data_IF_350464102477
#
_entry.id   IF_350464102477
#
_cell.length_a   1.000
_cell.length_b   1.000
_cell.length_c   1.000
_cell.angle_alpha   90.00
_cell.angle_beta   90.00
_cell.angle_gamma   90.00
#
_symmetry.space_group_name_H-M   'P 1'
#
loop_
_entity.id
_entity.type
_entity.pdbx_description
1 polymer ?
#
# COMPACT_ATOMS: atom_id res chain seq x y z
N UNK A 1 10.51 12.54 11.53
CA UNK A 1 9.52 11.90 10.73
C UNK A 1 8.79 10.43 11.15
N UNK A 2 9.66 9.64 12.17
CA UNK A 2 8.49 7.85 12.50
C UNK A 2 7.93 8.66 13.78
N UNK A 3 8.31 9.67 14.80
CA UNK A 3 7.54 10.12 15.61
C UNK A 3 6.35 11.09 15.54
N UNK A 4 6.38 11.49 14.32
CA UNK A 4 4.86 12.40 13.60
C UNK A 4 4.31 11.58 13.45
N UNK A 5 4.57 10.33 12.08
CA UNK A 5 3.72 9.52 11.81
C UNK A 5 3.03 8.39 13.40
N UNK A 6 3.71 8.41 14.26
CA UNK A 6 3.09 7.79 15.71
C UNK A 6 2.07 8.81 16.07
N UNK A 7 2.52 9.74 16.06
CA UNK A 7 1.62 10.60 17.37
C UNK A 7 0.17 11.01 16.39
N UNK A 8 0.06 10.84 14.68
CA UNK A 8 -0.98 11.16 13.86
C UNK A 8 -2.00 9.42 14.23
N UNK A 9 -1.25 8.27 14.56
CA UNK A 9 -2.09 7.31 14.58
C UNK A 9 -2.35 7.01 16.03
N UNK A 10 -1.52 7.60 17.17
CA UNK A 10 -1.94 7.49 18.14
C UNK A 10 -2.52 8.54 18.79
N UNK A 11 -3.26 9.28 18.01
CA UNK A 11 -4.55 10.54 17.89
C UNK A 11 -5.15 10.04 18.95
N UNK A 12 -5.73 10.70 19.84
CA UNK A 12 -6.65 10.97 20.76
C UNK A 12 -7.81 11.63 19.96
N UNK A 13 -8.64 11.44 19.54
CA UNK A 13 -9.62 12.11 18.95
C UNK A 13 -10.57 13.06 20.23
N UNK A 14 -10.93 14.60 20.55
CA UNK A 14 -11.93 14.43 21.44
C UNK A 14 -13.01 13.79 21.31
N UNK A 15 -14.27 13.31 22.32
CA UNK A 15 -14.81 13.00 21.85
C UNK A 15 -16.04 13.60 21.06
N UNK A 16 -16.53 12.79 19.99
CA UNK A 16 -17.71 13.19 18.79
C UNK A 16 -17.51 14.26 18.12
N UNK A 17 -16.33 14.55 17.28
CA UNK A 17 -16.70 15.57 16.66
C UNK A 17 -16.54 14.78 15.02
N UNK A 18 -16.53 15.09 13.74
CA UNK A 18 -16.56 15.36 12.42
C UNK A 18 -15.08 16.18 12.41
N UNK A 19 -14.10 15.09 12.43
CA UNK A 19 -12.56 15.87 12.12
C UNK A 19 -12.34 15.26 10.34
N UNK A 20 -12.44 16.16 9.57
CA UNK A 20 -12.27 15.63 8.34
C UNK A 20 -13.25 14.96 8.01
N UNK A 21 -12.94 13.84 6.82
CA UNK A 21 -13.79 12.60 7.25
C UNK A 21 -13.04 11.58 7.52
N UNK A 22 -12.76 11.56 9.16
CA UNK A 22 -12.45 10.61 9.76
C UNK A 22 -13.75 10.20 10.33
N UNK A 23 -13.95 8.66 9.90
CA UNK A 23 -15.19 7.94 11.12
C UNK A 23 -14.92 7.16 11.98
N UNK A 24 -14.84 8.00 13.18
CA UNK A 24 -14.42 7.69 14.58
C UNK A 24 -15.73 6.67 15.72
N UNK A 25 -15.49 6.04 16.26
CA UNK A 25 -16.92 5.63 17.29
C UNK A 25 -15.86 5.68 18.63
N UNK A 26 -16.83 5.97 19.59
CA UNK A 26 -16.07 5.87 20.70
C UNK A 26 -16.92 4.93 21.64
N UNK A 27 -16.32 4.08 22.41
CA UNK A 27 -17.09 3.27 23.43
C UNK A 27 -15.77 2.88 24.71
N UNK A 28 -16.16 3.31 25.48
CA UNK A 28 -15.08 2.78 26.82
C UNK A 28 -13.29 3.44 26.77
N UNK A 29 -13.92 4.69 26.65
CA UNK A 29 -12.48 5.53 26.26
C UNK A 29 -11.68 5.19 25.15
N UNK A 30 -12.02 4.19 24.46
CA UNK A 30 -11.47 3.87 22.80
C UNK A 30 -11.92 4.12 21.75
N UNK A 31 -11.11 4.80 21.24
CA UNK A 31 -11.25 5.13 19.86
C UNK A 31 -11.14 4.05 18.88
N UNK A 32 -12.50 3.47 18.31
CA UNK A 32 -12.15 3.12 16.91
C UNK A 32 -12.27 3.68 15.83
N UNK A 33 -11.02 3.42 14.99
CA UNK A 33 -11.58 3.99 13.40
C UNK A 33 -12.02 3.48 12.22
N UNK A 34 -12.72 3.59 11.75
CA UNK A 34 -13.47 2.95 10.30
C UNK A 34 -12.50 3.70 9.13
N UNK A 35 -12.73 2.61 8.16
CA UNK A 35 -12.10 3.08 6.95
C UNK A 35 -12.79 4.23 6.13
N UNK A 36 -12.80 5.72 6.64
CA UNK A 36 -13.24 6.88 6.22
C UNK A 36 -12.92 6.41 4.07
N UNK A 37 -13.69 7.55 4.02
CA UNK A 37 -13.70 8.15 2.23
C UNK A 37 -12.07 8.36 2.09
N UNK A 38 -11.65 7.62 0.85
CA UNK A 38 -10.42 7.95 0.72
C UNK A 38 -10.38 9.02 -0.84
N UNK A 39 -10.48 10.61 -0.82
CA UNK A 39 -10.14 11.39 -1.78
C UNK A 39 -9.01 10.83 -2.74
N UNK A 40 -8.26 11.02 -2.09
CA UNK A 40 -6.55 10.79 -3.13
C UNK A 40 -6.51 10.34 -3.89
N UNK A 41 -6.94 8.82 -4.16
CA UNK A 41 -7.61 8.02 -4.94
C UNK A 41 -9.08 7.99 -5.66
N UNK A 42 -9.33 9.04 -5.10
CA UNK A 42 -10.93 8.88 -5.47
C UNK A 42 -11.46 7.57 -5.56
N UNK A 43 -11.33 7.27 -4.82
CA UNK A 43 -12.21 5.57 -3.98
C UNK A 43 -13.67 6.05 -4.31
N UNK A 44 -13.81 6.77 -3.35
CA UNK A 44 -14.91 6.70 -2.63
C UNK A 44 -14.75 6.53 -1.36
N UNK A 45 -16.51 5.30 -0.89
CA UNK A 45 -16.41 4.93 0.47
C UNK A 45 -17.54 5.75 1.39
N UNK A 46 -17.70 5.20 2.46
CA UNK A 46 -16.68 4.68 3.38
C UNK A 46 -16.57 3.05 3.04
N UNK A 47 -15.93 2.52 3.54
CA UNK A 47 -15.48 0.95 3.29
C UNK A 47 -15.20 0.48 4.73
N UNK A 48 -16.55 -0.78 4.48
CA UNK A 48 -16.69 -1.80 5.78
C UNK A 48 -15.74 -2.84 6.27
N UNK A 49 -14.67 -2.56 5.42
CA UNK A 49 -13.63 -4.00 5.54
C UNK A 49 -12.01 -3.35 5.21
N UNK A 50 -11.21 -3.66 5.14
CA UNK A 50 -9.52 -3.59 4.72
C UNK A 50 -9.82 -4.62 3.16
N UNK A 51 -10.27 -5.48 3.30
CA UNK A 51 -10.25 -6.38 2.15
C UNK A 51 -11.39 -5.33 0.83
N UNK A 52 -12.33 -4.72 1.18
CA UNK A 52 -13.18 -4.00 0.67
C UNK A 52 -12.31 -2.37 -0.16
N UNK A 53 -11.32 -1.99 0.65
CA UNK A 53 -10.84 -0.85 0.38
C UNK A 53 -9.61 -1.46 -0.62
N UNK A 54 -8.92 -2.28 -0.17
CA UNK A 54 -8.29 -2.51 -1.17
C UNK A 54 -8.64 -3.18 -2.55
N UNK A 55 -9.43 -4.05 -2.63
CA UNK A 55 -9.88 -4.31 -3.94
C UNK A 55 -10.22 -3.40 -4.78
N UNK A 56 -11.38 -2.06 -3.94
CA UNK A 56 -11.74 -0.94 -4.56
C UNK A 56 -10.10 0.24 -5.43
N UNK A 57 -9.14 0.02 -4.21
CA UNK A 57 -7.53 0.62 -4.41
C UNK A 57 -6.97 -0.08 -5.68
N UNK A 58 -7.41 -1.49 -6.00
CA UNK A 58 -6.69 -1.99 -7.40
C UNK A 58 -7.47 -2.06 -8.19
N UNK A 59 -8.80 -1.98 -8.76
CA UNK A 59 -9.53 -1.69 -9.49
C UNK A 59 -9.51 -0.29 -9.71
N UNK A 60 -9.51 0.80 -8.96
CA UNK A 60 -8.93 2.18 -9.34
C UNK A 60 -7.67 1.95 -10.38
N UNK A 61 -6.44 1.63 -9.48
CA UNK A 61 -5.19 1.38 -10.24
C UNK A 61 -5.20 0.99 -11.50
N UNK A 62 -6.04 0.04 -11.73
CA UNK A 62 -6.42 -0.91 -13.29
C UNK A 62 -7.78 -0.02 -14.01
N UNK A 63 -8.17 1.07 -13.53
CA UNK A 63 -8.80 2.09 -14.56
C UNK A 63 -8.00 3.15 -14.77
N UNK A 64 -6.82 3.56 -13.98
CA UNK A 64 -5.71 4.51 -14.32
C UNK A 64 -4.83 3.96 -15.36
N UNK A 65 -3.98 2.70 -14.90
CA UNK A 65 -3.60 2.08 -16.13
C UNK A 65 -4.56 2.16 -17.83
N UNK A 66 -5.53 1.72 -17.26
CA UNK A 66 -6.01 1.63 -18.81
C UNK A 66 -6.40 3.17 -19.75
N UNK A 67 -7.00 4.41 -18.76
CA UNK A 67 -6.49 5.42 -19.19
C UNK A 67 -5.53 5.97 -19.85
N UNK A 68 -4.18 5.68 -19.16
CA UNK A 68 -2.89 6.81 -19.28
C UNK A 68 -2.70 6.11 -21.28
N UNK A 69 -1.70 7.00 -21.40
CA UNK A 69 -1.00 7.31 -22.75
C UNK A 69 0.49 6.90 -22.63
N UNK A 70 1.52 6.78 -23.48
CA UNK A 70 2.41 6.82 -23.76
C UNK A 70 3.51 5.48 -22.83
N UNK A 71 2.57 4.41 -22.86
CA UNK A 71 3.30 2.94 -22.01
C UNK A 71 2.80 2.10 -22.40
N UNK A 72 2.80 2.13 -24.11
CA UNK A 72 1.56 1.32 -25.09
C UNK A 72 2.43 -0.05 -25.22
N UNK A 73 4.16 -0.46 -24.63
CA UNK A 73 4.75 -1.07 -24.76
C UNK A 73 4.15 -2.13 -23.61
N UNK A 74 4.12 -1.34 -22.74
CA UNK A 74 4.23 -1.92 -21.46
C UNK A 74 2.97 -2.40 -21.46
N UNK A 75 1.83 -2.04 -21.49
CA UNK A 75 0.08 -2.37 -21.73
C UNK A 75 0.06 -3.43 -22.50
N UNK A 76 0.85 -3.71 -23.74
CA UNK A 76 1.02 -5.12 -24.76
C UNK A 76 1.64 -6.17 -24.19
N UNK A 77 2.26 -6.13 -23.30
CA UNK A 77 2.89 -7.03 -22.41
C UNK A 77 2.02 -7.36 -21.00
N UNK A 78 1.47 -6.76 -20.16
CA UNK A 78 1.18 -6.95 -19.03
C UNK A 78 -0.57 -6.39 -18.87
N UNK A 79 -0.85 -5.49 -19.46
CA UNK A 79 -2.48 -5.21 -19.11
C UNK A 79 -3.60 -6.16 -19.35
N UNK A 80 -3.81 -7.22 -20.44
CA UNK A 80 -4.10 -8.44 -20.60
C UNK A 80 -4.33 -8.96 -19.31
N UNK A 81 -3.25 -9.74 -19.04
CA UNK A 81 -2.49 -10.34 -17.57
C UNK A 81 -3.32 -9.64 -16.10
N UNK A 82 -2.87 -8.37 -16.30
CA UNK A 82 -3.88 -7.64 -14.91
C UNK A 82 -5.12 -7.35 -14.95
N UNK A 83 -5.90 -7.20 -15.93
CA UNK A 83 -7.16 -7.47 -16.43
C UNK A 83 -7.82 -8.41 -16.08
N UNK A 84 -7.06 -9.46 -16.17
CA UNK A 84 -7.73 -10.62 -15.89
C UNK A 84 -7.76 -11.45 -14.58
N UNK A 85 -6.39 -11.06 -13.97
CA UNK A 85 -6.30 -11.26 -12.48
C UNK A 85 -7.12 -10.00 -11.68
N UNK A 86 -7.73 -9.39 -12.03
CA UNK A 86 -8.04 -8.14 -11.11
C UNK A 86 -9.58 -8.69 -11.33
N UNK A 87 -9.99 -9.31 -12.46
CA UNK A 87 -11.57 -9.29 -12.90
C UNK A 87 -11.65 -11.03 -12.22
N UNK A 88 -10.42 -11.59 -12.16
CA UNK A 88 -10.98 -13.24 -11.28
C UNK A 88 -10.42 -13.69 -10.34
N UNK A 89 -9.41 -12.56 -9.76
CA UNK A 89 -8.65 -13.16 -8.44
C UNK A 89 -8.95 -12.27 -7.50
N UNK A 90 -9.19 -11.08 -6.76
CA UNK A 90 -9.73 -10.23 -6.22
C UNK A 90 -9.98 -10.81 -5.12
N UNK A 91 -11.05 -11.42 -4.96
CA UNK A 91 -11.92 -12.46 -4.06
C UNK A 91 -11.14 -13.08 -3.43
N UNK A 92 -9.57 -13.58 -3.47
CA UNK A 92 -8.41 -14.34 -2.88
C UNK A 92 -7.60 -13.99 -1.88
N UNK A 93 -8.18 -12.24 -1.84
CA UNK A 93 -7.35 -11.26 -0.55
C UNK A 93 -7.12 -12.17 0.39
N UNK A 94 -6.54 -12.08 1.67
CA UNK A 94 -6.23 -13.29 2.63
C UNK A 94 -7.42 -12.44 3.68
N UNK A 95 -8.35 -13.27 4.38
CA UNK A 95 -8.44 -12.56 5.62
C UNK A 95 -7.77 -11.91 6.28
N UNK A 96 -6.40 -12.28 6.71
CA UNK A 96 -5.44 -11.88 7.71
C UNK A 96 -4.80 -9.91 7.70
N UNK A 97 -5.90 -9.63 6.29
CA UNK A 97 -5.37 -8.29 6.05
C UNK A 97 -6.61 -7.40 6.95
N UNK A 98 -7.63 -8.10 7.53
CA UNK A 98 -8.20 -7.24 8.03
C UNK A 98 -7.58 -6.85 9.54
N UNK A 99 -6.70 -7.72 9.68
CA UNK A 99 -6.14 -7.32 11.25
C UNK A 99 -5.22 -6.05 11.02
N UNK A 100 -5.11 -5.54 9.74
CA UNK A 100 -4.40 -4.46 9.73
C UNK A 100 -4.69 -2.96 10.36
N UNK A 101 -4.27 -2.03 11.30
CA UNK A 101 -4.76 -0.98 12.05
C UNK A 101 -5.30 0.21 10.89
N UNK A 102 -6.15 0.59 11.34
CA UNK A 102 -6.79 1.94 10.83
C UNK A 102 -6.55 3.01 11.78
N UNK A 103 -5.75 3.89 10.56
CA UNK A 103 -5.30 5.34 11.56
C UNK A 103 -6.08 6.34 10.80
N UNK A 104 -5.53 7.36 11.55
CA UNK A 104 -5.75 9.07 11.11
C UNK A 104 -4.90 9.12 10.02
N UNK A 105 -4.83 9.02 8.75
CA UNK A 105 -3.86 9.33 7.65
C UNK A 105 -3.95 10.57 7.32
N UNK A 106 -2.34 11.49 7.57
CA UNK A 106 -2.15 12.37 6.59
C UNK A 106 -1.57 12.44 5.54
N UNK A 107 -2.12 12.46 4.53
CA UNK A 107 -1.97 12.04 3.22
C UNK A 107 -0.71 12.95 2.56
N UNK A 108 -0.05 14.39 3.64
CA UNK A 108 0.81 15.14 3.10
C UNK A 108 1.66 14.54 3.93
N UNK A 109 2.22 13.78 4.59
CA UNK A 109 2.56 14.16 5.83
C UNK A 109 4.52 13.98 5.47
N UNK A 110 5.23 15.55 5.32
CA UNK A 110 6.18 15.36 5.17
C UNK A 110 7.17 16.22 6.30
N UNK A 111 8.27 16.52 6.32
CA UNK A 111 8.88 17.86 7.47
C UNK A 111 8.32 18.95 6.79
N UNK A 112 7.78 19.17 5.79
CA UNK A 112 7.70 20.58 6.03
C UNK A 112 6.07 20.81 6.31
N UNK A 113 5.24 19.24 6.96
CA UNK A 113 3.57 19.71 8.20
C UNK A 113 4.07 19.76 9.40
N UNK A 114 5.79 19.20 9.72
CA UNK A 114 5.95 18.93 10.95
C UNK A 114 6.82 20.10 11.99
N UNK A 115 6.19 20.39 12.77
CA UNK A 115 6.49 21.95 13.55
C UNK A 115 7.40 21.20 14.67
N UNK A 116 8.52 21.37 14.85
CA UNK A 116 9.04 21.04 15.88
C UNK A 116 10.13 22.19 17.07
N UNK A 117 10.47 21.71 18.27
CA UNK A 117 11.01 22.69 19.27
C UNK A 117 12.34 23.20 18.75
N UNK A 118 12.67 24.63 18.90
CA UNK A 118 13.95 25.53 18.68
C UNK A 118 14.54 24.86 19.56
N UNK A 119 14.66 24.48 20.91
CA UNK A 119 15.45 23.89 21.76
C UNK A 119 15.73 22.49 21.45
N UNK A 120 14.79 21.64 21.03
CA UNK A 120 14.79 20.17 21.14
C UNK A 120 14.32 19.71 19.74
N UNK A 121 15.06 19.75 18.56
CA UNK A 121 14.06 19.37 17.53
C UNK A 121 13.73 18.18 17.35
N UNK A 122 13.68 16.46 18.06
CA UNK A 122 13.24 15.87 18.27
C UNK A 122 11.73 16.31 19.16
N UNK A 123 11.68 17.08 19.73
CA UNK A 123 10.11 17.64 20.19
C UNK A 123 9.16 18.29 19.01
N UNK A 124 8.29 17.32 19.06
CA UNK A 124 7.19 17.33 18.07
C UNK A 124 5.96 18.61 19.05
N UNK A 125 6.24 19.78 18.13
CA UNK A 125 5.11 20.87 18.34
C UNK A 125 4.10 20.69 18.21
N UNK A 126 3.61 20.49 17.12
CA UNK A 126 2.47 20.26 16.08
C UNK A 126 2.82 19.75 14.49
N UNK A 127 1.45 18.67 14.23
CA UNK A 127 1.06 18.79 13.00
C UNK A 127 0.47 19.60 12.42
N UNK A 128 0.79 20.22 11.13
CA UNK A 128 -0.92 21.28 10.34
C UNK A 128 -0.67 20.41 9.36
N UNK A 129 -1.39 21.46 8.40
CA UNK A 129 -2.30 20.88 7.25
C UNK A 129 -3.00 19.26 6.90
N UNK A 130 -3.92 19.74 7.93
CA UNK A 130 -5.00 18.49 7.71
C UNK A 130 -6.37 18.70 7.11
N UNK A 131 -5.69 19.22 5.99
CA UNK A 131 -7.26 19.71 4.88
C UNK A 131 -7.36 18.42 4.54
N UNK A 132 -6.42 17.06 4.36
CA UNK A 132 -7.17 16.17 3.77
C UNK A 132 -7.08 15.05 4.76
N UNK A 133 -7.27 15.16 5.98
CA UNK A 133 -7.57 13.59 6.95
C UNK A 133 -8.71 12.81 6.50
N UNK A 134 -8.02 11.96 6.68
CA UNK A 134 -8.97 10.82 6.09
C UNK A 134 -8.83 9.56 7.04
N UNK A 135 -9.75 8.21 7.25
CA UNK A 135 -8.73 7.43 7.87
C UNK A 135 -8.82 5.95 7.13
N UNK A 136 -7.83 5.15 6.93
CA UNK A 136 -7.48 4.31 6.46
C UNK A 136 -6.41 2.92 6.83
N UNK A 137 -6.25 2.03 6.40
CA UNK A 137 -5.46 0.60 6.76
C UNK A 137 -3.90 1.60 7.17
N UNK A 138 -3.38 1.77 8.10
CA UNK A 138 -1.45 2.32 8.12
C UNK A 138 -0.75 2.33 7.17
N UNK A 139 -0.73 0.90 6.51
CA UNK A 139 -0.11 0.02 5.28
C UNK A 139 -0.61 0.45 4.12
N UNK A 140 -1.59 1.59 3.76
CA UNK A 140 -1.52 2.48 2.45
C UNK A 140 -0.79 4.07 2.20
N UNK A 141 0.13 4.26 3.27
CA UNK A 141 0.94 5.57 3.68
C UNK A 141 2.40 4.55 3.52
N UNK A 142 2.55 3.41 2.74
CA UNK A 142 3.63 2.93 2.38
C UNK A 142 4.20 3.69 1.40
N UNK A 143 3.65 4.30 0.16
CA UNK A 143 4.21 5.17 -0.68
C UNK A 143 5.33 7.04 0.10
N UNK A 144 4.49 7.13 0.83
CA UNK A 144 5.02 8.08 1.82
C UNK A 144 6.13 7.66 2.94
N UNK A 145 5.93 6.70 3.24
CA UNK A 145 7.04 6.35 4.42
C UNK A 145 7.91 5.97 3.12
N UNK A 146 8.19 5.15 2.02
CA UNK A 146 9.10 4.65 1.34
C UNK A 146 9.54 6.05 0.43
N UNK A 147 9.14 7.08 0.35
CA UNK A 147 9.53 8.16 -0.16
C UNK A 147 10.99 8.96 0.78
N UNK A 148 10.89 8.62 2.30
CA UNK A 148 11.80 8.64 2.93
C UNK A 148 13.52 8.47 2.63
N UNK A 149 13.22 6.90 2.26
CA UNK A 149 14.39 6.47 1.97
C UNK A 149 14.91 6.52 0.87
N UNK A 150 14.32 6.88 -0.40
CA UNK A 150 14.32 7.32 -1.76
C UNK A 150 15.23 8.79 -2.34
N UNK A 151 15.83 8.64 -3.11
CA UNK A 151 15.92 10.05 -4.19
C UNK A 151 14.45 10.15 -4.97
N UNK A 152 14.34 11.69 -4.86
CA UNK A 152 13.28 11.84 -6.06
C UNK A 152 13.96 11.16 -7.67
N UNK A 153 12.82 10.81 -8.45
CA UNK A 153 13.38 10.30 -9.55
C UNK A 153 11.80 10.55 -10.66
N UNK A 154 11.97 10.70 -11.79
CA UNK A 154 10.87 11.08 -13.01
C UNK A 154 10.14 10.09 -12.90
N UNK A 155 10.28 8.28 -12.49
CA UNK A 155 9.25 7.74 -12.34
C UNK A 155 8.70 7.12 -10.98
N UNK A 156 8.82 8.53 -10.35
CA UNK A 156 8.00 8.39 -8.85
C UNK A 156 8.60 7.53 -7.65
N UNK A 157 9.55 6.56 -8.25
CA UNK A 157 10.36 5.82 -7.14
C UNK A 157 12.19 5.91 -7.77
N UNK A 158 12.50 6.32 -7.18
CA UNK A 158 13.91 6.58 -7.36
C UNK A 158 14.68 5.59 -7.03
N UNK A 159 16.32 5.62 -6.87
CA UNK A 159 16.99 4.75 -6.03
C UNK A 159 16.87 5.06 -4.17
N UNK A 160 17.14 3.91 -3.70
CA UNK A 160 17.31 4.02 -2.60
C UNK A 160 18.66 4.89 -2.18
N UNK A 161 18.41 5.63 -1.06
CA UNK A 161 19.67 5.98 -0.43
C UNK A 161 21.08 5.14 0.09
N UNK A 162 22.35 5.62 -0.25
CA UNK A 162 22.86 5.10 0.34
C UNK A 162 22.48 4.70 1.93
N UNK A 163 22.60 2.81 2.44
CA UNK A 163 22.23 3.03 4.08
C UNK A 163 20.80 3.14 4.06
N UNK A 164 20.41 2.80 3.06
CA UNK A 164 18.59 3.07 3.21
C UNK A 164 17.92 2.29 4.28
N UNK A 165 18.59 0.71 4.15
CA UNK A 165 18.38 -0.16 5.21
C UNK A 165 18.62 -0.18 6.80
N UNK A 166 19.83 0.98 6.87
CA UNK A 166 19.81 1.48 8.35
C UNK A 166 18.81 2.73 8.75
N UNK A 167 18.45 3.46 7.83
CA UNK A 167 17.13 4.28 7.62
C UNK A 167 16.33 3.97 8.04
N UNK A 168 15.55 2.85 7.37
CA UNK A 168 14.50 2.05 7.90
C UNK A 168 14.64 1.80 9.02
N UNK A 169 15.44 1.19 9.43
CA UNK A 169 15.72 0.35 10.86
C UNK A 169 15.58 1.00 11.95
N UNK A 170 16.36 2.40 11.33
CA UNK A 170 16.42 3.70 12.88
C UNK A 170 15.01 3.79 12.78
N UNK A 171 14.16 4.38 11.35
CA UNK A 171 12.67 4.71 11.75
C UNK A 171 11.93 3.81 12.45
N UNK A 172 11.72 2.89 11.75
CA UNK A 172 11.03 1.70 12.46
C UNK A 172 11.60 1.41 14.30
N UNK A 173 12.42 1.34 14.52
CA UNK A 173 13.02 1.65 16.00
C UNK A 173 12.76 2.51 16.83
N UNK A 174 12.18 3.46 16.07
CA UNK A 174 11.90 4.53 16.90
C UNK A 174 10.56 4.91 17.66
N UNK A 175 9.84 3.77 16.71
CA UNK A 175 8.33 3.23 16.83
C UNK A 175 7.36 2.23 17.34
N UNK A 176 8.93 1.48 18.25
CA UNK A 176 8.63 0.02 18.45
C UNK A 176 7.34 -0.91 18.30
N UNK A 177 5.66 -0.14 18.52
CA UNK A 177 5.08 -0.80 18.42
C UNK A 177 4.37 -0.85 17.00
N UNK A 178 4.82 0.42 16.04
CA UNK A 178 4.53 0.34 14.76
C UNK A 178 5.42 -0.33 13.90
N UNK A 179 6.70 -0.79 14.32
CA UNK A 179 7.71 -1.38 14.20
C UNK A 179 7.50 -3.72 13.79
N UNK A 180 6.65 -3.66 15.09
CA UNK A 180 5.67 -5.07 15.70
C UNK A 180 4.63 -5.05 14.28
N UNK A 181 3.78 -3.98 14.01
CA UNK A 181 2.66 -4.12 13.13
C UNK A 181 3.41 -4.34 11.69
N UNK A 182 4.62 -3.28 11.58
CA UNK A 182 5.20 -3.66 9.84
C UNK A 182 5.58 -5.08 9.86
N UNK A 183 6.03 -5.38 10.46
CA UNK A 183 6.94 -6.83 10.58
C UNK A 183 4.92 -7.82 10.79
N UNK A 184 4.25 -7.71 10.69
CA UNK A 184 3.00 -8.85 10.87
C UNK A 184 2.57 -9.08 9.53
N UNK A 185 2.39 -10.89 9.55
CA UNK A 185 1.76 -11.07 8.28
C UNK A 185 0.66 -10.07 7.54
N UNK A 186 -0.15 -9.48 8.63
CA UNK A 186 -1.53 -8.86 8.12
C UNK A 186 -1.06 -7.71 7.46
N UNK A 187 0.09 -7.13 7.53
CA UNK A 187 0.75 -6.32 6.90
C UNK A 187 1.61 -6.39 5.80
N UNK A 188 2.31 -7.21 6.13
CA UNK A 188 3.25 -7.99 5.17
C UNK A 188 1.93 -8.82 3.91
N UNK A 189 1.25 -9.41 4.21
CA UNK A 189 -0.05 -9.57 3.11
C UNK A 189 -0.87 -8.57 2.51
N UNK A 190 -1.21 -7.26 3.22
CA UNK A 190 -1.81 -6.02 2.79
C UNK A 190 -0.64 -5.51 1.66
N UNK A 191 0.58 -5.71 2.14
CA UNK A 191 1.51 -4.73 1.40
C UNK A 191 1.69 -5.13 -0.19
N UNK A 192 1.71 -6.56 -0.10
CA UNK A 192 1.84 -7.66 -1.15
C UNK A 192 0.94 -7.01 -2.51
N UNK A 193 -0.45 -7.14 -2.09
CA UNK A 193 -1.56 -6.96 -2.67
C UNK A 193 -1.62 -4.85 -2.85
N UNK A 194 -1.32 -4.33 -1.91
CA UNK A 194 -1.39 -2.83 -2.62
C UNK A 194 -0.45 -2.63 -3.04
N UNK A 195 0.67 -2.83 -3.31
CA UNK A 195 2.20 -2.51 -4.22
C UNK A 195 1.87 -3.13 -5.11
N UNK A 196 1.01 -4.30 -5.82
CA UNK A 196 0.52 -4.81 -7.36
C UNK A 196 -0.17 -3.50 -7.35
N UNK A 197 -1.60 -2.63 -6.70
CA UNK A 197 -2.05 -1.89 -6.95
C UNK A 197 -0.81 -0.08 -7.42
N UNK A 198 -0.17 -0.28 -6.63
CA UNK A 198 0.52 1.06 -6.64
C UNK A 198 1.84 0.79 -7.86
N UNK A 199 2.42 -0.13 -8.38
CA UNK A 199 3.07 -0.63 -9.08
C UNK A 199 2.57 -1.24 -10.58
N UNK A 200 1.38 -1.33 -10.57
CA UNK A 200 0.41 -1.51 -11.83
C UNK A 200 0.61 -0.62 -12.87
N UNK A 201 0.87 0.73 -12.16
CA UNK A 201 0.46 1.96 -13.49
C UNK A 201 1.83 2.51 -13.35
N UNK A 202 2.90 2.50 -14.12
CA UNK A 202 4.01 2.69 -14.30
C UNK A 202 3.91 4.25 -14.91
N UNK A 203 5.06 5.21 -14.68
CA UNK A 203 5.11 6.62 -15.14
C UNK A 203 5.40 6.70 -16.60
N UNK A 204 4.80 7.40 -17.24
CA UNK A 204 5.08 7.79 -18.62
C UNK A 204 7.13 7.64 -18.62
N UNK A 205 7.75 7.25 -19.90
CA UNK A 205 9.07 7.35 -19.91
C UNK A 205 9.29 8.37 -21.22
N UNK A 206 10.61 8.39 -21.62
CA UNK A 206 11.49 9.22 -22.92
C UNK A 206 11.45 8.13 -23.86
N UNK A 207 10.87 8.30 -24.84
CA UNK A 207 11.90 7.09 -25.97
C UNK A 207 12.93 7.42 -26.28
N UNK A 208 13.52 8.76 -25.85
CA UNK A 208 14.89 8.61 -26.13
C UNK A 208 15.72 8.17 -25.25
N UNK A 209 15.32 7.30 -24.51
CA UNK A 209 16.10 6.42 -23.26
C UNK A 209 17.17 5.30 -24.03
N UNK A 210 18.17 4.96 -23.67
CA UNK A 210 18.74 3.83 -24.13
C UNK A 210 17.53 2.70 -23.49
N UNK A 211 18.26 1.30 -24.01
CA UNK A 211 17.26 -0.18 -23.72
C UNK A 211 17.66 -0.08 -22.28
N UNK A 212 18.59 0.08 -21.96
CA UNK A 212 18.65 -0.14 -20.48
C UNK A 212 18.54 0.96 -19.75
N UNK A 213 17.79 2.07 -19.44
CA UNK A 213 17.43 3.06 -18.87
C UNK A 213 15.84 2.84 -19.08
N UNK A 214 15.52 2.56 -20.33
CA UNK A 214 14.06 1.73 -20.52
C UNK A 214 13.56 0.45 -20.12
N UNK A 215 14.63 -0.57 -19.57
CA UNK A 215 14.46 -1.55 -18.79
C UNK A 215 14.58 -1.12 -17.08
N UNK A 216 15.47 -0.36 -16.94
CA UNK A 216 15.36 -0.04 -15.03
C UNK A 216 14.18 1.06 -15.14
N UNK A 217 13.55 1.95 -16.23
CA UNK A 217 12.41 2.64 -15.20
C UNK A 217 11.51 1.86 -14.41
N UNK A 218 10.83 1.36 -15.62
CA UNK A 218 10.04 0.47 -14.92
C UNK A 218 10.25 -1.14 -14.45
N UNK A 219 11.56 -1.52 -13.66
CA UNK A 219 11.89 -2.36 -13.21
C UNK A 219 11.17 -2.47 -12.01
N UNK A 220 10.93 -1.68 -11.12
CA UNK A 220 10.12 -2.10 -9.99
C UNK A 220 8.62 -2.40 -10.05
N UNK A 221 8.32 -1.51 -11.14
CA UNK A 221 6.80 -2.05 -11.79
C UNK A 221 6.51 -3.52 -12.25
N UNK A 222 7.52 -4.15 -13.13
CA UNK A 222 7.54 -4.92 -13.29
C UNK A 222 6.93 -6.19 -12.50
N UNK A 223 8.69 -5.66 -12.20
CA UNK A 223 9.03 -6.77 -10.63
C UNK A 223 7.71 -6.94 -9.76
N UNK A 224 7.33 -6.10 -9.25
CA UNK A 224 6.03 -5.73 -8.32
C UNK A 224 4.56 -6.64 -8.96
N UNK A 225 4.52 -6.55 -10.24
CA UNK A 225 3.17 -7.01 -11.42
C UNK A 225 3.73 -8.61 -11.40
N UNK A 226 4.92 -8.99 -11.77
CA UNK A 226 5.31 -10.24 -12.26
C UNK A 226 5.24 -11.11 -10.47
N UNK A 227 5.29 -10.78 -9.30
CA UNK A 227 5.26 -11.38 -8.66
C UNK A 227 4.27 -11.45 -8.12
N UNK A 228 3.09 -11.11 -8.17
CA UNK A 228 1.48 -11.46 -7.83
C UNK A 228 1.03 -12.30 -8.60
N UNK A 229 1.55 -11.99 -10.20
CA UNK A 229 0.61 -12.82 -11.59
C UNK A 229 1.12 -14.27 -11.27
N UNK A 230 2.60 -14.38 -11.08
CA UNK A 230 3.06 -15.61 -11.03
C UNK A 230 2.45 -16.56 -10.20
N UNK A 231 2.91 -16.10 -8.74
CA UNK A 231 2.05 -16.32 -7.81
C UNK A 231 0.94 -16.85 -7.58
N UNK A 232 -0.71 -15.96 -8.10
CA UNK A 232 -1.56 -16.80 -8.71
C UNK A 232 -1.70 -17.51 -10.06
N UNK A 233 -1.12 -17.54 -10.42
CA UNK A 233 -0.76 -18.27 -11.89
C UNK A 233 -1.02 -19.98 -11.40
N UNK A 234 0.41 -20.25 -10.01
CA UNK A 234 0.46 -21.42 -10.54
C UNK A 234 -0.52 -22.31 -9.56
N UNK A 235 -1.83 -21.83 -9.07
CA UNK A 235 -2.55 -22.24 -8.16
C UNK A 235 -3.31 -23.34 -9.29
N UNK A 236 -3.07 -22.78 -10.69
CA UNK A 236 -3.81 -24.27 -11.79
C UNK A 236 -3.51 -25.14 -11.75
N UNK A 237 -2.24 -25.15 -11.41
CA UNK A 237 -1.29 -26.72 -12.00
C UNK A 237 -0.59 -27.65 -10.53
N UNK A 238 -1.65 -27.66 -9.90
CA UNK A 238 -1.74 -28.71 -8.79
C UNK A 238 -2.54 -29.76 -9.39
N UNK A 239 -1.59 -30.75 -10.21
CA UNK A 239 -2.56 -32.21 -10.56
C UNK A 239 -3.28 -32.71 -9.47
N UNK A 240 -4.58 -33.09 -9.98
CA UNK A 240 -5.31 -33.63 -9.15
C UNK A 240 -5.51 -34.89 -8.24
N UNK A 241 -4.91 -34.97 -7.23
CA UNK A 241 -4.53 -36.78 -6.67
C UNK A 241 -5.69 -36.93 -6.52
N UNK A 242 -6.18 -37.96 -7.43
CA UNK A 242 -7.09 -38.37 -7.48
C UNK A 242 -6.46 -39.61 -7.34
N UNK A 243 -7.68 -40.71 -6.00
CA UNK A 243 -6.76 -42.28 -5.92
C UNK A 243 -7.23 -42.99 -7.38
N UNK A 244 -6.24 -44.02 -7.80
CA UNK A 244 -6.42 -44.55 -8.40
C UNK A 244 -7.32 -45.61 -7.90
N UNK A 245 -8.34 -46.18 -8.06
CA UNK A 245 -9.06 -47.24 -7.53
C UNK A 245 -8.64 -48.44 -8.61
N UNK A 246 -7.80 -49.21 -8.10
CA UNK A 246 -7.51 -50.42 -8.68
C UNK A 246 -8.31 -51.98 -8.03
N UNK A 247 -9.06 -52.12 -8.62
CA UNK A 247 -9.92 -53.15 -8.41
C UNK A 247 -9.30 -54.61 -9.33
N UNK A 248 -8.77 -54.91 -7.84
CA UNK A 248 -8.19 -56.51 -8.14
C UNK A 248 -8.85 -57.30 -8.03
N UNK A 249 -9.58 -57.81 -9.22
CA UNK A 249 -10.22 -58.97 -8.79
C UNK A 249 -8.99 -60.05 -9.02
N UNK A 250 -9.49 -60.88 -8.08
CA UNK A 250 -9.29 -62.48 -7.47
C UNK A 250 -10.14 -63.21 -6.93
N UNK A 251 -10.22 -64.20 -7.57
CA UNK A 251 -11.06 -65.45 -7.32
C UNK A 251 -12.79 -65.66 -6.98
#
# INVERSE_FOLDING_TARGET
MALAFSACWEIRLPEKHLIGELIASGTNDEITLEIGPDRHYGLGGPFSSVREYLRAYIKSSLIALEKQQGIEEYKALYLPRIRDFVNTRLQEIPAVVEKVPIVAMHADMGPHNVIVSSERPTDIQAIIDWEFLASAPYASLYRIIEMLFREPAPNGFGPEYDRSDELREAFWSTIPKWKRWNKSEATQTFLEWFKFGLFMKPEWRSDDLSDDEKEGYWRENIRAVENILEKHTLDLYQPSNAPLVVDIISH
#
